data_IF_916187046817
#
_entry.id   IF_916187046817
#
_cell.length_a   1.000
_cell.length_b   1.000
_cell.length_c   1.000
_cell.angle_alpha   90.00
_cell.angle_beta   90.00
_cell.angle_gamma   90.00
#
_symmetry.space_group_name_H-M   'P 1'
#
loop_
_entity.id
_entity.type
_entity.pdbx_description
1 polymer ?
#
# COMPACT_ATOMS: atom_id res chain seq x y z
N UNK A 1 1.21 5.32 -27.54
CA UNK A 1 0.97 4.67 -26.11
C UNK A 1 1.22 5.93 -25.69
N UNK A 2 0.12 5.89 -24.40
CA UNK A 2 0.05 7.05 -23.80
C UNK A 2 -0.54 6.90 -22.01
N UNK A 3 -0.45 5.82 -22.12
CA UNK A 3 -1.28 4.65 -20.96
C UNK A 3 -0.88 4.81 -19.58
N UNK A 4 0.97 5.22 -19.36
CA UNK A 4 0.92 5.99 -18.44
C UNK A 4 0.52 7.10 -17.88
N UNK A 5 0.51 7.90 -18.97
CA UNK A 5 -0.28 9.59 -18.74
C UNK A 5 -1.75 9.41 -18.67
N UNK A 6 -2.29 8.16 -19.15
CA UNK A 6 -4.06 8.19 -18.90
C UNK A 6 -4.10 7.70 -17.30
N UNK A 7 -3.25 6.89 -16.88
CA UNK A 7 -3.34 6.35 -15.22
C UNK A 7 -2.94 7.43 -14.56
N UNK A 8 -1.95 8.19 -14.97
CA UNK A 8 -1.78 9.67 -13.85
C UNK A 8 -2.40 10.27 -13.84
N UNK A 9 -3.14 10.70 -15.33
CA UNK A 9 -4.81 11.75 -15.41
C UNK A 9 -5.38 11.17 -14.76
N UNK A 10 -6.20 10.05 -14.00
CA UNK A 10 -7.06 9.23 -13.79
C UNK A 10 -7.07 9.36 -12.47
N UNK A 11 -5.39 9.17 -11.66
CA UNK A 11 -5.13 9.00 -10.56
C UNK A 11 -5.21 10.52 -9.46
N UNK A 12 -4.81 11.48 -10.42
CA UNK A 12 -4.51 13.07 -10.03
C UNK A 12 -5.98 13.49 -10.14
N UNK A 13 -7.10 13.05 -10.72
CA UNK A 13 -8.25 13.42 -11.25
C UNK A 13 -9.24 13.03 -10.18
N UNK A 14 -9.01 11.90 -9.49
CA UNK A 14 -9.96 11.26 -8.57
C UNK A 14 -10.23 11.77 -7.37
N UNK A 15 -11.59 12.07 -7.19
CA UNK A 15 -12.23 12.57 -5.84
C UNK A 15 -13.37 11.85 -5.12
N UNK A 16 -13.07 12.26 -4.05
CA UNK A 16 -13.38 11.16 -2.95
C UNK A 16 -15.06 10.88 -2.74
N UNK A 17 -15.51 12.81 -3.38
CA UNK A 17 -16.58 12.90 -3.50
C UNK A 17 -17.93 12.13 -4.70
N UNK A 18 -17.04 11.87 -5.68
CA UNK A 18 -17.31 10.71 -6.80
C UNK A 18 -17.64 9.71 -6.84
N UNK A 19 -16.35 8.84 -5.55
CA UNK A 19 -16.28 7.37 -5.14
C UNK A 19 -18.01 7.03 -4.71
N UNK A 20 -18.45 5.79 -5.33
CA UNK A 20 -19.87 5.38 -4.70
C UNK A 20 -19.82 4.99 -3.29
N UNK A 21 -20.48 5.00 -2.06
CA UNK A 21 -20.21 4.70 -0.94
C UNK A 21 -19.94 3.80 -0.38
N UNK A 22 -20.31 2.35 -1.25
CA UNK A 22 -20.19 1.42 -0.50
C UNK A 22 -19.01 0.87 -1.22
N UNK A 23 -17.52 1.10 -2.43
CA UNK A 23 -16.79 1.42 -2.25
C UNK A 23 -15.97 2.29 -1.03
N UNK A 24 -16.42 3.06 -0.95
CA UNK A 24 -15.92 3.47 0.35
C UNK A 24 -15.70 3.07 1.44
N UNK A 25 -16.97 2.30 1.75
CA UNK A 25 -17.36 1.28 2.77
C UNK A 25 -16.37 0.35 2.77
N UNK A 26 -16.03 -0.42 1.37
CA UNK A 26 -15.15 -1.52 1.03
C UNK A 26 -13.84 -0.70 1.38
N UNK A 27 -13.48 -0.17 1.06
CA UNK A 27 -12.30 0.53 1.25
C UNK A 27 -11.49 0.71 2.61
N UNK A 28 -12.40 1.25 3.68
CA UNK A 28 -12.65 1.19 5.13
C UNK A 28 -12.29 -0.01 5.79
N UNK A 29 -13.25 -1.00 5.49
CA UNK A 29 -13.02 -2.24 5.78
C UNK A 29 -11.58 -2.78 5.68
N UNK A 30 -11.22 -2.61 4.65
CA UNK A 30 -10.06 -3.26 3.96
C UNK A 30 -8.80 -2.48 4.55
N UNK A 31 -8.78 -1.32 4.73
CA UNK A 31 -7.57 -0.73 5.50
C UNK A 31 -7.83 -0.98 7.16
N UNK A 32 -9.15 -1.22 8.06
CA UNK A 32 -9.24 -1.97 9.35
C UNK A 32 -8.73 -3.78 9.08
N UNK A 33 -8.87 -4.43 8.19
CA UNK A 33 -8.67 -5.77 7.50
C UNK A 33 -7.10 -5.68 7.87
N UNK A 34 -6.22 -5.19 6.95
CA UNK A 34 -4.63 -4.76 6.52
C UNK A 34 -3.89 -4.26 8.19
N UNK A 35 -4.43 -3.51 8.49
CA UNK A 35 -3.88 -3.08 9.90
C UNK A 35 -4.04 -3.85 11.14
N UNK A 36 -5.09 -5.21 11.07
CA UNK A 36 -4.83 -5.91 11.53
C UNK A 36 -4.48 -7.07 11.37
N UNK A 37 -3.99 -7.19 9.63
CA UNK A 37 -3.05 -8.12 9.72
C UNK A 37 -1.29 -8.00 9.68
N UNK A 38 -1.33 -6.74 9.79
CA UNK A 38 -0.05 -6.19 10.11
C UNK A 38 0.34 -6.32 11.82
N UNK A 39 -0.71 -5.78 12.31
CA UNK A 39 -0.20 -6.19 13.96
C UNK A 39 -0.13 -7.03 14.41
N UNK A 40 -1.05 -8.78 13.51
CA UNK A 40 -0.47 -9.73 13.59
C UNK A 40 0.62 -10.37 13.41
N UNK A 41 1.02 -9.73 12.30
CA UNK A 41 1.99 -10.34 11.26
C UNK A 41 3.60 -10.21 12.07
N UNK A 42 3.57 -8.71 13.02
CA UNK A 42 4.58 -8.05 13.36
C UNK A 42 5.10 -8.53 14.47
N UNK A 43 4.11 -9.97 15.29
CA UNK A 43 4.38 -10.46 16.51
C UNK A 43 5.38 -12.12 15.83
N UNK A 44 5.39 -11.86 14.55
CA UNK A 44 6.02 -13.19 14.29
C UNK A 44 7.68 -13.46 14.52
N UNK A 45 8.23 -14.40 14.69
CA UNK A 45 9.40 -14.74 14.73
C UNK A 45 10.68 -13.87 13.54
N UNK A 46 10.21 -13.90 12.40
CA UNK A 46 10.81 -13.70 11.36
C UNK A 46 10.52 -11.70 10.77
N UNK A 47 9.65 -11.44 11.16
CA UNK A 47 8.64 -10.24 11.98
C UNK A 47 9.67 -9.25 12.59
N UNK A 48 10.23 -10.58 13.99
CA UNK A 48 11.08 -9.56 14.48
C UNK A 48 12.52 -9.84 13.97
N UNK A 49 13.19 -10.38 13.38
CA UNK A 49 14.50 -10.27 12.91
C UNK A 49 14.54 -9.29 12.39
N UNK A 50 13.61 -9.00 10.94
CA UNK A 50 13.47 -8.50 9.80
C UNK A 50 13.95 -6.78 10.41
N UNK A 51 12.85 -6.74 11.57
CA UNK A 51 13.00 -5.37 12.29
C UNK A 51 14.10 -4.93 12.90
N UNK A 52 14.64 -5.98 13.59
CA UNK A 52 16.02 -5.79 13.99
C UNK A 52 16.80 -5.25 13.08
N UNK A 53 17.10 -6.28 11.93
CA UNK A 53 18.02 -5.43 10.99
C UNK A 53 17.82 -4.17 10.75
N UNK A 54 16.82 -3.77 9.99
CA UNK A 54 16.19 -2.54 9.45
C UNK A 54 16.05 -1.03 10.35
N UNK A 55 15.80 -1.40 12.07
CA UNK A 55 16.17 -0.41 13.40
C UNK A 55 17.56 -0.23 13.70
N UNK A 56 18.52 -1.45 13.02
CA UNK A 56 20.26 -1.15 13.56
C UNK A 56 20.41 -0.40 12.16
N UNK A 57 20.20 -0.31 10.68
CA UNK A 57 20.42 0.09 9.69
C UNK A 57 20.07 1.29 8.91
N UNK A 58 19.34 1.60 9.55
CA UNK A 58 18.68 2.34 8.79
C UNK A 58 17.89 3.63 9.96
N UNK A 59 17.38 4.37 9.68
CA UNK A 59 16.85 5.35 11.40
C UNK A 59 16.20 6.63 10.13
N UNK A 60 14.92 7.41 11.33
CA UNK A 60 14.64 8.66 10.62
C UNK A 60 13.28 8.78 11.31
N UNK A 61 12.16 9.46 11.91
CA UNK A 61 11.99 10.05 12.33
C UNK A 61 10.51 10.78 11.41
N UNK A 62 9.69 9.96 10.28
CA UNK A 62 8.54 10.10 9.32
C UNK A 62 7.20 9.55 9.71
N UNK A 63 7.45 8.19 10.22
CA UNK A 63 6.46 7.08 10.57
C UNK A 63 6.22 6.37 11.07
N UNK A 64 5.32 5.95 11.72
CA UNK A 64 5.32 4.70 12.85
C UNK A 64 5.27 3.62 12.21
N UNK A 65 6.50 2.45 12.75
CA UNK A 65 6.63 0.91 12.45
C UNK A 65 5.12 0.21 13.72
N UNK A 66 4.33 0.27 13.22
CA UNK A 66 3.04 -0.79 14.22
C UNK A 66 3.56 -1.80 14.85
N UNK A 67 2.77 -2.01 15.96
CA UNK A 67 3.18 -2.44 16.76
C UNK A 67 3.93 -2.45 18.04
N UNK A 68 5.10 -1.84 17.42
CA UNK A 68 6.56 -1.67 18.07
C UNK A 68 6.59 -0.33 18.38
N UNK A 69 6.39 0.65 17.69
CA UNK A 69 6.30 2.22 17.96
C UNK A 69 7.55 2.80 17.16
N UNK A 70 8.26 2.43 16.82
CA UNK A 70 9.45 2.57 16.39
C UNK A 70 9.33 3.58 15.17
N UNK A 71 10.22 4.89 15.33
CA UNK A 71 10.07 5.87 14.15
C UNK A 71 10.78 5.44 13.17
N UNK A 72 10.79 5.54 12.40
CA UNK A 72 11.67 5.43 10.87
C UNK A 72 11.82 6.85 9.99
N UNK A 73 11.98 7.09 8.86
CA UNK A 73 11.96 7.47 7.52
C UNK A 73 10.50 6.84 7.16
N UNK A 74 9.80 7.53 6.24
CA UNK A 74 8.08 6.75 5.83
C UNK A 74 8.43 5.66 5.20
N UNK A 75 9.47 5.81 3.67
CA UNK A 75 9.28 4.17 2.84
C UNK A 75 9.62 3.12 4.16
N UNK A 76 10.93 3.75 5.07
CA UNK A 76 11.33 2.30 5.92
C UNK A 76 10.24 1.81 6.67
N UNK A 77 9.39 2.88 7.92
CA UNK A 77 8.33 2.29 8.03
C UNK A 77 6.81 1.55 7.54
N UNK A 78 6.87 2.23 6.16
CA UNK A 78 6.06 1.73 5.23
C UNK A 78 6.55 0.24 4.76
N UNK A 79 7.42 -0.17 4.60
CA UNK A 79 8.41 -1.34 3.81
C UNK A 79 8.01 -2.48 4.91
N UNK A 80 8.58 -2.13 6.43
CA UNK A 80 8.25 -3.04 7.46
C UNK A 80 7.21 -3.09 7.65
N UNK A 81 6.13 -2.08 7.53
CA UNK A 81 4.43 -2.46 7.95
C UNK A 81 4.10 -3.28 6.62
N UNK A 82 4.20 -3.03 5.78
CA UNK A 82 3.70 -4.13 4.53
C UNK A 82 4.68 -5.52 4.53
N UNK A 83 6.12 -5.55 5.16
CA UNK A 83 6.53 -6.99 5.51
C UNK A 83 5.46 -7.32 6.66
N UNK A 84 5.26 -7.01 7.91
CA UNK A 84 4.31 -7.80 8.72
C UNK A 84 2.91 -7.46 8.24
N UNK A 85 2.58 -6.87 7.15
CA UNK A 85 0.93 -7.45 6.51
C UNK A 85 0.85 -8.41 5.68
N UNK A 86 1.99 -8.85 4.98
CA UNK A 86 2.47 -10.13 4.18
C UNK A 86 2.99 -11.27 4.87
N UNK A 87 2.75 -11.24 6.10
CA UNK A 87 3.94 -11.97 6.98
C UNK A 87 3.46 -13.69 7.20
N UNK A 88 1.98 -13.81 7.06
CA UNK A 88 1.46 -15.06 7.15
C UNK A 88 0.23 -15.21 5.78
N UNK A 89 0.05 -14.58 5.33
CA UNK A 89 -0.54 -14.75 4.25
C UNK A 89 -2.17 -14.68 4.50
N UNK A 90 -2.76 -13.76 5.60
CA UNK A 90 -3.66 -13.58 5.82
C UNK A 90 -4.82 -11.97 5.24
N UNK A 91 -3.36 -11.69 4.41
CA UNK A 91 -3.79 -10.60 3.54
C UNK A 91 -4.98 -10.68 2.60
N UNK A 92 -5.57 -9.26 2.55
CA UNK A 92 -6.71 -9.50 1.29
C UNK A 92 -6.03 -10.01 -0.30
N UNK A 93 -6.58 -10.74 -1.07
CA UNK A 93 -6.40 -10.90 -2.28
C UNK A 93 -7.46 -10.48 -3.17
N UNK A 94 -7.22 -10.34 -4.10
CA UNK A 94 -8.06 -9.86 -5.78
C UNK A 94 -7.40 -11.00 -6.43
N UNK A 95 -8.67 -12.07 -6.49
CA UNK A 95 -8.66 -13.25 -7.20
C UNK A 95 -8.47 -13.21 -8.86
N UNK A 96 -9.10 -11.98 -9.47
CA UNK A 96 -8.81 -12.22 -10.49
C UNK A 96 -7.74 -11.84 -11.39
N UNK A 97 -6.88 -10.61 -10.60
CA UNK A 97 -5.94 -10.42 -10.83
C UNK A 97 -4.37 -11.09 -10.02
N UNK A 98 -4.76 -11.88 -9.81
CA UNK A 98 -3.55 -12.51 -8.40
C UNK A 98 -2.87 -11.84 -7.57
N UNK A 99 -3.49 -10.52 -6.82
CA UNK A 99 -2.29 -9.71 -5.47
C UNK A 99 -2.89 -9.52 -4.92
N UNK A 100 -2.45 -8.95 -4.13
CA UNK A 100 -2.37 -8.34 -2.51
C UNK A 100 -2.29 -6.90 -2.68
N UNK A 101 -3.02 -5.82 -2.86
CA UNK A 101 -3.04 -5.22 -2.61
C UNK A 101 -3.32 -4.13 -1.52
N UNK A 102 -4.04 -4.78 -0.51
CA UNK A 102 -4.11 -4.14 1.18
C UNK A 102 -2.61 -4.05 1.77
N UNK A 103 -1.89 -4.93 1.56
CA UNK A 103 -0.46 -5.14 2.21
C UNK A 103 0.66 -4.03 1.70
N UNK A 104 0.07 -3.37 0.57
CA UNK A 104 1.03 -2.29 -0.11
C UNK A 104 0.23 -1.18 -0.07
N UNK A 105 -0.65 -0.85 -0.37
CA UNK A 105 -1.77 0.32 -0.27
C UNK A 105 -1.84 1.05 0.96
N UNK A 106 -2.34 0.08 2.20
CA UNK A 106 -2.57 0.53 3.18
C UNK A 106 -1.26 0.77 4.24
N UNK A 107 -0.33 0.43 4.21
CA UNK A 107 1.09 0.71 4.90
C UNK A 107 1.96 2.29 4.32
N UNK A 108 1.85 2.14 3.11
CA UNK A 108 2.76 3.16 2.35
C UNK A 108 2.15 4.60 2.40
N UNK A 109 0.30 4.68 2.68
CA UNK A 109 -0.39 5.60 2.28
C UNK A 109 -0.43 5.93 3.83
N UNK A 110 -0.59 5.05 4.97
CA UNK A 110 -0.58 5.11 6.63
C UNK A 110 0.86 5.93 6.48
N UNK A 111 1.61 5.50 6.19
CA UNK A 111 3.23 6.09 6.41
C UNK A 111 3.30 7.46 6.34
N UNK A 112 2.97 7.76 4.91
CA UNK A 112 2.52 9.29 3.78
C UNK A 112 1.92 9.95 4.83
N UNK A 113 0.40 9.01 4.85
CA UNK A 113 -0.29 10.27 5.82
C UNK A 113 0.46 10.90 7.59
N UNK A 114 1.21 9.92 7.77
CA UNK A 114 2.06 10.50 8.96
C UNK A 114 2.65 11.68 9.00
N UNK A 115 3.38 11.51 7.64
CA UNK A 115 4.66 12.25 7.34
C UNK A 115 4.36 13.52 7.15
N UNK A 116 3.14 13.49 6.45
CA UNK A 116 2.53 14.51 5.75
C UNK A 116 1.97 15.44 6.29
N UNK A 117 1.03 14.75 7.66
CA UNK A 117 0.29 15.44 8.59
C UNK A 117 -1.04 15.36 8.84
N UNK A 118 -1.41 13.97 7.81
CA UNK A 118 -2.41 13.02 8.56
C UNK A 118 -3.57 14.12 7.86
N UNK A 119 -4.10 13.41 6.88
CA UNK A 119 -5.86 13.33 6.20
C UNK A 119 -6.60 12.11 6.05
N UNK A 120 -7.35 11.94 6.83
CA UNK A 120 -8.77 10.81 6.91
C UNK A 120 -9.25 10.33 5.34
N UNK A 121 -9.73 11.43 5.13
CA UNK A 121 -10.37 11.64 3.73
C UNK A 121 -9.47 11.41 2.34
N UNK A 122 -7.88 11.91 2.38
CA UNK A 122 -6.94 11.86 2.02
C UNK A 122 -6.46 10.36 1.73
N UNK A 123 -6.45 9.87 2.35
CA UNK A 123 -6.18 8.45 3.34
C UNK A 123 -6.71 7.48 2.93
N UNK A 124 -8.25 8.14 2.80
CA UNK A 124 -9.26 7.10 1.94
C UNK A 124 -9.06 6.76 0.28
N UNK A 125 -8.98 8.11 -0.28
CA UNK A 125 -8.58 8.39 -1.50
C UNK A 125 -7.62 7.88 -2.23
N UNK A 126 -6.32 7.89 -1.46
CA UNK A 126 -5.12 7.32 -1.46
C UNK A 126 -5.09 5.61 -1.75
N UNK A 127 -5.75 4.98 -1.05
CA UNK A 127 -6.15 3.76 -0.75
C UNK A 127 -6.90 3.20 -1.46
N UNK A 128 -8.00 3.59 -2.27
CA UNK A 128 -8.55 3.73 -3.17
C UNK A 128 -8.12 3.72 -4.35
N UNK A 129 -7.47 4.56 -4.57
CA UNK A 129 -6.36 5.21 -6.38
C UNK A 129 -5.74 3.78 -6.15
N UNK A 130 -4.85 3.33 -5.15
CA UNK A 130 -3.57 2.36 -5.24
C UNK A 130 -4.18 1.08 -5.07
N UNK A 131 -5.32 0.86 -5.04
CA UNK A 131 -6.17 -0.77 -5.18
C UNK A 131 -6.26 -0.84 -6.93
N UNK A 132 -6.85 0.52 -7.47
CA UNK A 132 -7.67 0.98 -8.71
C UNK A 132 -6.49 0.31 -9.43
N UNK A 133 -5.29 1.18 -9.42
CA UNK A 133 -4.29 1.09 -10.18
C UNK A 133 -3.37 -0.28 -10.19
N UNK A 134 -2.99 -0.81 -8.83
CA UNK A 134 -2.74 -2.07 -8.72
C UNK A 134 -2.96 -3.21 -9.32
N UNK A 135 -4.19 -3.46 -9.31
CA UNK A 135 -5.15 -4.35 -9.70
C UNK A 135 -5.28 -4.18 -11.25
N UNK A 136 -5.43 -3.38 -12.12
CA UNK A 136 -5.14 -3.17 -13.18
C UNK A 136 -3.77 -3.50 -14.09
N UNK A 137 -3.00 -2.69 -13.35
CA UNK A 137 -1.87 -3.10 -13.67
C UNK A 137 -1.43 -4.91 -13.59
N UNK A 138 -1.91 -5.13 -12.45
CA UNK A 138 -1.92 -7.10 -12.45
C UNK A 138 -3.15 -7.79 -13.43
N UNK A 139 -4.13 -7.34 -13.49
CA UNK A 139 -5.01 -7.70 -14.93
C UNK A 139 -4.28 -7.65 -15.99
N UNK A 140 -3.29 -6.04 -16.42
CA UNK A 140 -2.79 -6.28 -18.01
C UNK A 140 -1.48 -7.34 -18.03
N UNK A 141 -1.43 -7.95 -16.75
CA UNK A 141 0.23 -8.31 -16.84
C UNK A 141 -0.34 -10.21 -16.26
N UNK A 142 -1.47 -10.28 -16.05
CA UNK A 142 -2.09 -11.91 -15.63
C UNK A 142 -2.69 -12.97 -17.17
N UNK A 143 -2.23 -13.78 -17.02
CA UNK A 143 -1.38 -15.01 -16.59
C UNK A 143 -0.09 -14.69 -16.76
N UNK A 144 0.81 -13.86 -17.36
CA UNK A 144 2.10 -13.95 -17.82
C UNK A 144 2.97 -13.88 -16.68
N UNK A 145 2.74 -13.32 -15.73
CA UNK A 145 3.81 -12.71 -14.41
C UNK A 145 4.31 -13.81 -14.40
N UNK A 146 2.80 -14.82 -13.29
CA UNK A 146 2.76 -15.95 -12.92
C UNK A 146 3.84 -17.46 -13.47
N UNK A 147 2.93 -17.17 -14.66
CA UNK A 147 3.55 -18.02 -15.94
C UNK A 147 5.53 -18.52 -16.00
N UNK A 148 5.91 -16.64 -15.86
CA UNK A 148 7.17 -16.74 -16.02
C UNK A 148 8.22 -17.03 -14.37
N UNK A 149 7.07 -17.45 -13.61
CA UNK A 149 7.33 -17.43 -12.48
C UNK A 149 7.68 -15.64 -10.97
N UNK A 150 7.17 -15.06 -11.79
CA UNK A 150 7.13 -13.72 -10.66
C UNK A 150 6.15 -13.43 -10.02
N UNK A 151 6.00 -13.21 -8.76
CA UNK A 151 5.03 -13.29 -7.63
C UNK A 151 4.53 -11.52 -7.91
N UNK A 152 3.09 -11.63 -8.64
CA UNK A 152 2.02 -10.14 -9.20
C UNK A 152 2.79 -9.07 -8.37
N UNK A 153 2.35 -9.09 -6.73
CA UNK A 153 2.34 -8.34 -6.18
C UNK A 153 3.98 -7.27 -6.28
N UNK A 154 4.94 -8.54 -6.24
CA UNK A 154 6.35 -7.43 -6.30
C UNK A 154 6.29 -6.97 -7.14
N UNK A 155 5.70 -7.05 -9.19
CA UNK A 155 5.95 -6.84 -9.89
C UNK A 155 4.91 -5.52 -10.10
N UNK A 156 3.78 -5.30 -9.69
CA UNK A 156 2.55 -4.15 -9.62
C UNK A 156 2.79 -3.80 -8.23
N UNK A 157 2.77 -4.14 -7.22
CA UNK A 157 2.71 -3.67 -6.01
C UNK A 157 3.35 -1.67 -5.98
N UNK A 158 4.63 -2.07 -6.11
CA UNK A 158 5.13 -0.99 -6.74
C UNK A 158 4.73 0.54 -6.86
N UNK A 159 3.99 0.39 -7.78
CA UNK A 159 2.46 1.33 -8.90
C UNK A 159 1.86 1.53 -7.87
N UNK A 160 1.33 0.91 -7.08
CA UNK A 160 0.30 1.16 -5.78
C UNK A 160 0.29 2.10 -5.26
N UNK A 161 2.07 1.94 -4.68
CA UNK A 161 2.49 2.31 -3.21
C UNK A 161 2.98 3.81 -3.73
N UNK A 162 3.24 4.10 -4.87
CA UNK A 162 3.72 5.09 -5.68
C UNK A 162 2.23 6.04 -6.08
N UNK A 163 1.25 5.71 -6.25
CA UNK A 163 0.08 6.09 -6.01
C UNK A 163 -0.32 6.29 -4.61
N UNK A 164 -0.57 5.93 -4.00
CA UNK A 164 -0.69 6.28 -2.12
C UNK A 164 0.38 7.29 -1.83
N UNK A 165 1.52 7.41 -1.99
CA UNK A 165 2.30 8.04 -1.71
C UNK A 165 2.20 9.48 -2.26
N UNK A 166 1.92 9.74 -3.62
CA UNK A 166 1.93 10.88 -4.66
C UNK A 166 0.73 11.50 -3.78
N UNK A 167 -0.21 10.89 -4.14
CA UNK A 167 -2.03 11.50 -3.35
C UNK A 167 -1.20 12.21 -2.26
N UNK A 168 -1.07 11.21 -1.15
CA UNK A 168 -0.80 11.87 0.02
C UNK A 168 0.10 12.88 0.16
N UNK A 169 1.49 13.43 -0.78
CA UNK A 169 2.12 14.38 -0.85
C UNK A 169 1.36 15.40 -1.74
N UNK A 170 0.14 15.22 -2.03
CA UNK A 170 -0.37 16.35 -3.08
C UNK A 170 0.24 16.97 -4.56
N UNK A 171 0.96 15.49 -5.12
CA UNK A 171 1.81 15.63 -6.17
C UNK A 171 0.60 15.77 -7.60
N UNK A 172 0.92 16.84 -8.55
CA UNK A 172 0.14 16.86 -9.40
C UNK A 172 0.63 15.62 -10.34
N UNK A 173 0.07 15.87 -12.19
CA UNK A 173 0.50 15.21 -13.04
C UNK A 173 1.96 15.36 -13.38
N UNK A 174 2.50 16.12 -13.20
CA UNK A 174 3.47 16.36 -13.99
C UNK A 174 5.13 15.98 -12.91
#
# INVERSE_FOLDING_TARGET
MNETRTIAEWAVSLKLAEIPEDVKAHARRFILDNFGCQIAGATLPWSKDYREVITRTRSGNGATVAYYGDRLAPDDAAFLNSAFNHANETDDTHLKSPTHPGGIAVPAALAMAEYAGGDGEKLLLAVIAAYEVQIRLSWACSPHLIYKGHHPPVGVGPFGAAIAGAIMAGFDLD
#
